data_IF_853340890481
#
_entry.id   IF_853340890481
#
_cell.length_a   1.000
_cell.length_b   1.000
_cell.length_c   1.000
_cell.angle_alpha   90.00
_cell.angle_beta   90.00
_cell.angle_gamma   90.00
#
_symmetry.space_group_name_H-M   'P 1'
#
loop_
_entity.id
_entity.type
_entity.pdbx_description
1 polymer ?
#
# COMPACT_ATOMS: atom_id res chain seq x y z
N UNK A 1 26.20 7.08 3.80
CA UNK A 1 25.59 7.37 5.32
C UNK A 1 24.08 7.53 5.94
N UNK A 2 23.77 8.56 4.62
CA UNK A 2 22.10 8.54 4.92
C UNK A 2 21.11 7.47 4.36
N UNK A 3 21.34 6.77 3.37
CA UNK A 3 20.61 5.59 3.14
C UNK A 3 20.59 4.56 4.68
N UNK A 4 22.08 4.50 4.91
CA UNK A 4 21.95 3.59 6.71
C UNK A 4 21.38 4.16 7.49
N UNK A 5 21.49 5.56 7.78
CA UNK A 5 20.68 6.46 8.67
C UNK A 5 18.93 6.06 8.83
N UNK A 6 18.68 5.95 6.94
CA UNK A 6 17.16 6.11 6.66
C UNK A 6 16.38 5.13 7.49
N UNK A 7 17.39 3.85 6.76
CA UNK A 7 16.91 2.24 6.95
C UNK A 7 16.92 2.43 8.66
N UNK A 8 18.06 2.36 9.13
CA UNK A 8 18.13 2.42 10.57
C UNK A 8 17.00 2.67 11.36
N UNK A 9 16.24 3.94 11.32
CA UNK A 9 15.57 4.70 11.88
C UNK A 9 14.01 4.33 11.27
N UNK A 10 13.87 3.28 10.20
CA UNK A 10 12.47 3.11 9.80
C UNK A 10 11.81 1.89 10.53
N UNK A 11 10.84 2.44 11.00
CA UNK A 11 10.14 1.34 12.01
C UNK A 11 8.99 0.29 10.70
N UNK A 12 9.18 0.85 9.46
CA UNK A 12 9.40 -0.36 8.36
C UNK A 12 9.81 -1.31 8.36
N UNK A 13 10.86 -0.69 8.24
CA UNK A 13 12.17 -1.83 8.23
C UNK A 13 12.43 -3.00 9.25
N UNK A 14 11.97 -2.16 10.49
CA UNK A 14 12.29 -3.21 11.50
C UNK A 14 11.52 -3.83 11.49
N UNK A 15 9.72 -3.57 11.03
CA UNK A 15 8.54 -4.58 11.21
C UNK A 15 8.53 -5.45 10.50
N UNK A 16 9.75 -5.26 9.19
CA UNK A 16 9.70 -5.91 7.66
C UNK A 16 11.19 -7.34 8.11
N UNK A 17 11.90 -6.86 8.91
CA UNK A 17 13.03 -7.65 9.87
C UNK A 17 12.31 -9.25 10.53
N UNK A 18 11.58 -8.17 11.38
CA UNK A 18 10.60 -9.02 12.38
C UNK A 18 9.77 -9.68 11.38
N UNK A 19 8.93 -9.55 10.79
CA UNK A 19 7.88 -10.51 10.51
C UNK A 19 8.70 -11.88 9.60
N UNK A 20 9.99 -11.26 8.87
CA UNK A 20 11.16 -12.26 8.16
C UNK A 20 11.49 -13.33 9.27
N UNK A 21 11.64 -12.97 10.36
CA UNK A 21 12.14 -14.25 11.20
C UNK A 21 11.30 -14.97 11.85
N UNK A 22 9.64 -14.38 11.69
CA UNK A 22 8.59 -15.06 12.35
C UNK A 22 7.95 -15.75 11.02
N UNK A 23 8.30 -16.13 10.10
CA UNK A 23 8.10 -16.62 8.83
C UNK A 23 8.49 -17.77 8.91
N UNK A 24 7.71 -19.21 8.73
CA UNK A 24 8.36 -20.43 8.60
C UNK A 24 10.00 -20.12 7.74
N UNK A 25 11.38 -19.78 8.16
CA UNK A 25 12.26 -19.94 6.79
C UNK A 25 12.12 -21.22 5.53
N UNK A 26 12.03 -20.96 4.30
CA UNK A 26 11.72 -21.76 3.53
C UNK A 26 12.76 -22.88 3.41
N UNK A 27 12.52 -23.49 2.91
CA UNK A 27 13.72 -25.06 2.77
C UNK A 27 15.02 -24.83 2.81
N UNK A 28 16.06 -25.74 2.71
CA UNK A 28 17.19 -24.92 2.68
C UNK A 28 17.48 -24.70 1.38
N UNK A 29 17.01 -25.45 -0.02
CA UNK A 29 16.75 -25.67 -1.06
C UNK A 29 16.33 -23.93 -1.41
N UNK A 30 15.71 -23.50 -0.93
CA UNK A 30 15.47 -21.99 -1.55
C UNK A 30 15.12 -21.24 -0.35
N UNK A 31 16.22 -20.54 -0.05
CA UNK A 31 16.47 -19.67 1.16
C UNK A 31 15.81 -18.46 0.53
N UNK A 32 14.84 -17.79 1.44
CA UNK A 32 13.83 -16.40 1.30
C UNK A 32 15.35 -15.41 2.26
N UNK A 33 16.75 -14.60 1.94
CA UNK A 33 17.11 -13.81 2.16
C UNK A 33 16.43 -12.33 2.47
N UNK A 34 16.51 -11.53 3.50
CA UNK A 34 16.52 -10.61 3.18
C UNK A 34 17.59 -9.33 2.19
N UNK A 35 17.06 -8.90 1.52
CA UNK A 35 17.35 -8.02 0.16
C UNK A 35 17.45 -5.97 0.79
N UNK A 36 18.41 -5.72 0.04
CA UNK A 36 18.41 -3.74 -0.18
C UNK A 36 18.20 -3.84 -1.31
N UNK A 37 16.67 -3.00 -1.44
CA UNK A 37 16.26 -3.17 -2.75
C UNK A 37 16.42 -1.59 -2.84
N UNK A 38 17.65 -1.11 -3.70
CA UNK A 38 17.83 0.89 -4.38
C UNK A 38 16.93 0.55 -5.62
N UNK A 39 16.35 1.58 -5.35
CA UNK A 39 15.75 2.24 -7.16
C UNK A 39 15.53 3.49 -6.93
N UNK A 40 16.19 4.05 -8.19
CA UNK A 40 16.28 5.55 -8.61
C UNK A 40 15.01 6.41 -8.02
N UNK A 41 16.07 7.51 -7.26
CA UNK A 41 15.26 8.47 -6.92
C UNK A 41 14.19 9.32 -8.14
N UNK A 42 13.53 9.29 -8.18
CA UNK A 42 11.97 10.19 -8.66
C UNK A 42 11.49 11.07 -8.68
N UNK A 43 10.89 12.09 -8.80
CA UNK A 43 9.98 13.01 -8.06
C UNK A 43 8.45 12.49 -8.51
N UNK A 44 8.00 11.80 -7.50
CA UNK A 44 6.80 10.89 -7.81
C UNK A 44 5.52 12.45 -6.98
N UNK A 45 5.26 13.16 -8.26
CA UNK A 45 3.77 13.84 -7.56
C UNK A 45 2.90 12.69 -6.64
N UNK A 46 2.73 12.56 -5.61
CA UNK A 46 1.59 11.91 -4.50
C UNK A 46 0.02 12.10 -5.07
N UNK A 47 -0.18 13.01 -5.35
CA UNK A 47 -1.81 12.78 -6.52
C UNK A 47 -2.00 12.16 -6.84
N UNK A 48 -0.86 11.62 -7.88
CA UNK A 48 -0.65 10.53 -9.17
C UNK A 48 -0.58 8.89 -8.69
N UNK A 49 -0.59 8.98 -7.22
CA UNK A 49 -0.61 7.05 -6.45
C UNK A 49 -1.93 6.97 -6.49
N UNK A 50 -2.16 5.62 -6.60
CA UNK A 50 -3.52 5.08 -5.90
C UNK A 50 -3.00 3.49 -5.52
N UNK A 51 -3.72 3.49 -4.39
CA UNK A 51 -3.49 2.09 -3.80
C UNK A 51 -4.45 1.88 -4.42
N UNK A 52 -4.69 0.15 -5.06
CA UNK A 52 -5.50 -0.75 -5.27
C UNK A 52 -5.17 -2.14 -4.56
N UNK A 53 -6.88 -2.51 -4.48
CA UNK A 53 -7.02 -3.65 -3.36
C UNK A 53 -7.70 -4.68 -4.16
N UNK A 54 -6.67 -6.22 -4.64
CA UNK A 54 -7.28 -7.20 -5.25
C UNK A 54 -7.98 -8.42 -4.37
N UNK A 55 -8.82 -8.88 -4.81
CA UNK A 55 -9.55 -10.19 -3.80
C UNK A 55 -10.21 -11.14 -4.48
N UNK A 56 -9.62 -11.96 -4.75
CA UNK A 56 -10.03 -13.39 -5.69
C UNK A 56 -9.97 -12.75 -7.06
N UNK A 57 -8.84 -12.19 -7.29
CA UNK A 57 -8.38 -11.61 -8.63
C UNK A 57 -8.94 -10.86 -8.85
N UNK A 58 -9.86 -10.25 -8.41
CA UNK A 58 -10.67 -9.18 -8.80
C UNK A 58 -10.40 -7.55 -7.98
N UNK A 59 -10.57 -6.81 -8.82
CA UNK A 59 -10.61 -5.40 -8.26
C UNK A 59 -11.61 -4.77 -7.54
N UNK A 60 -11.25 -4.92 -6.11
CA UNK A 60 -11.90 -4.41 -5.33
C UNK A 60 -12.42 -2.83 -4.84
N UNK A 61 -11.43 -2.34 -5.04
CA UNK A 61 -11.21 -0.57 -4.46
C UNK A 61 -9.95 -0.52 -4.72
N UNK A 62 -9.74 1.03 -4.91
CA UNK A 62 -9.09 2.35 -5.21
C UNK A 62 -9.01 3.70 -4.57
N UNK A 63 -7.77 3.86 -3.44
CA UNK A 63 -7.81 4.73 -2.99
C UNK A 63 -6.40 6.14 -3.23
N UNK A 64 -6.78 7.70 -3.29
CA UNK A 64 -5.88 8.28 -3.05
C UNK A 64 -6.06 9.58 -2.15
N UNK A 65 -4.91 10.10 -2.10
CA UNK A 65 -5.28 11.47 -1.21
C UNK A 65 -5.92 12.47 -1.74
N UNK A 66 -6.45 13.41 -1.08
CA UNK A 66 -7.45 14.88 -2.07
C UNK A 66 -6.28 15.80 -2.32
N UNK A 67 -7.07 15.48 -3.81
CA UNK A 67 -7.15 16.62 -4.82
C UNK A 67 -7.92 16.95 -5.19
N UNK A 68 -8.31 18.25 -5.61
CA UNK A 68 -9.28 19.18 -6.40
C UNK A 68 -9.59 18.63 -7.80
N UNK A 69 -8.66 18.30 -8.45
CA UNK A 69 -8.78 18.35 -9.82
C UNK A 69 -8.60 16.70 -10.16
N UNK A 70 -8.88 15.84 -9.04
CA UNK A 70 -9.24 14.42 -9.14
C UNK A 70 -10.70 13.91 -9.04
N UNK A 71 -11.01 15.32 -8.34
CA UNK A 71 -12.88 14.93 -8.26
C UNK A 71 -13.62 15.37 -9.14
N UNK A 72 -13.58 15.95 -10.37
CA UNK A 72 -14.45 15.79 -11.32
C UNK A 72 -14.85 14.13 -11.79
N UNK A 73 -15.98 14.00 -12.21
CA UNK A 73 -16.52 12.81 -12.45
C UNK A 73 -16.24 12.51 -13.84
N UNK A 74 -15.85 12.84 -14.52
CA UNK A 74 -14.96 12.21 -15.86
C UNK A 74 -14.00 11.70 -15.74
N UNK A 75 -13.06 12.57 -15.02
CA UNK A 75 -11.32 12.00 -14.35
C UNK A 75 -11.65 10.68 -13.90
N UNK A 76 -12.50 10.88 -12.51
CA UNK A 76 -12.46 9.43 -11.92
C UNK A 76 -13.13 8.30 -12.84
N UNK A 77 -13.81 8.57 -13.23
CA UNK A 77 -14.24 7.56 -14.37
C UNK A 77 -13.01 7.60 -15.16
N UNK A 78 -12.26 8.11 -15.93
CA UNK A 78 -11.22 7.71 -16.65
C UNK A 78 -10.02 6.99 -15.92
N UNK A 79 -9.52 7.34 -14.63
CA UNK A 79 -8.73 7.00 -13.87
C UNK A 79 -8.92 5.38 -13.62
N UNK A 80 -10.64 5.15 -13.09
CA UNK A 80 -11.28 3.99 -12.85
C UNK A 80 -10.53 2.95 -14.22
N UNK A 81 -10.51 3.44 -15.45
CA UNK A 81 -11.20 2.90 -16.58
C UNK A 81 -9.32 2.47 -16.56
N UNK A 82 -8.17 3.36 -16.42
CA UNK A 82 -7.02 2.93 -16.72
C UNK A 82 -6.70 1.81 -16.02
N UNK A 83 -6.89 2.31 -14.60
CA UNK A 83 -5.73 1.24 -13.60
C UNK A 83 -6.57 0.10 -13.93
N UNK A 84 -8.37 -0.41 -14.13
CA UNK A 84 -8.80 -1.40 -14.52
C UNK A 84 -7.95 -1.88 -15.75
N UNK A 85 -7.62 -1.57 -16.93
CA UNK A 85 -7.29 -1.90 -18.20
C UNK A 85 -5.69 -2.67 -17.67
N UNK A 86 -4.89 -1.71 -16.85
CA UNK A 86 -3.78 -1.91 -15.97
C UNK A 86 -3.52 -3.28 -15.63
N UNK A 87 -4.49 -3.05 -14.23
CA UNK A 87 -4.75 -4.49 -13.98
C UNK A 87 -5.01 -6.11 -14.60
N UNK A 88 -6.07 -5.85 -15.67
CA UNK A 88 -6.11 -7.23 -16.18
C UNK A 88 -5.03 -7.43 -17.65
N UNK A 89 -4.54 -6.48 -18.00
CA UNK A 89 -3.73 -6.93 -19.49
C UNK A 89 -2.49 -7.08 -18.42
N UNK A 90 -1.60 -6.26 -17.52
CA UNK A 90 -0.37 -6.35 -17.43
C UNK A 90 -0.23 -7.12 -15.52
N UNK A 91 -1.00 -6.68 -14.57
CA UNK A 91 -0.58 -7.64 -13.23
C UNK A 91 -1.55 -9.23 -12.87
N UNK A 92 -2.97 -9.04 -13.94
CA UNK A 92 -3.48 -10.01 -13.64
C UNK A 92 -2.81 -11.45 -14.94
N UNK A 93 -2.32 -11.25 -15.39
CA UNK A 93 -1.85 -12.54 -16.38
C UNK A 93 -0.65 -13.09 -15.41
N UNK A 94 0.62 -11.96 -15.14
CA UNK A 94 1.48 -12.63 -14.47
C UNK A 94 1.95 -12.62 -12.89
N UNK A 95 1.26 -12.22 -12.03
CA UNK A 95 1.05 -12.12 -10.52
C UNK A 95 0.05 -13.38 -10.13
N UNK A 96 0.65 -14.40 -9.34
CA UNK A 96 0.01 -15.47 -8.81
C UNK A 96 -0.68 -15.42 -8.56
N UNK A 97 -0.85 -14.71 -6.76
CA UNK A 97 -1.75 -14.57 -5.60
C UNK A 97 -3.36 -13.94 -5.24
N UNK A 98 -3.92 -14.28 -5.60
CA UNK A 98 -5.61 -14.13 -5.90
C UNK A 98 -5.82 -12.81 -5.17
N UNK A 99 -5.14 -12.66 -4.10
CA UNK A 99 -4.95 -11.65 -2.87
C UNK A 99 -4.00 -10.74 -2.76
N UNK A 100 -3.83 -9.10 -2.49
CA UNK A 100 -2.86 -8.28 -2.96
C UNK A 100 -3.05 -7.28 -2.91
N UNK A 101 -2.50 -6.42 -2.31
CA UNK A 101 -2.33 -4.98 -3.21
C UNK A 101 -1.37 -4.18 -3.70
N UNK A 102 -1.79 -3.27 -4.48
CA UNK A 102 -0.66 -2.80 -5.46
C UNK A 102 -0.85 -1.12 -5.40
N UNK A 103 0.19 -0.65 -5.78
CA UNK A 103 0.61 1.21 -5.70
C UNK A 103 0.94 0.71 -7.07
N UNK A 104 -0.44 1.95 -7.60
CA UNK A 104 0.62 2.54 -9.26
C UNK A 104 0.93 4.29 -9.23
N UNK A 105 1.33 4.49 -10.03
CA UNK A 105 1.73 5.70 -10.74
C UNK A 105 1.32 6.18 -11.68
N UNK A 106 0.36 7.26 -11.96
CA UNK A 106 -0.51 7.26 -13.28
C UNK A 106 -0.13 8.84 -13.57
N UNK A 107 0.13 8.78 -14.95
CA UNK A 107 1.43 9.84 -15.60
C UNK A 107 -0.26 10.55 -16.21
N UNK A 108 -0.19 11.71 -15.75
CA UNK A 108 -1.52 13.02 -16.21
C UNK A 108 -2.86 12.30 -16.04
N UNK A 109 -3.24 12.21 -14.33
CA UNK A 109 -4.80 11.73 -14.14
C UNK A 109 -5.96 12.12 -14.58
N UNK A 110 -5.63 13.48 -14.98
CA UNK A 110 -6.61 14.25 -15.41
C UNK A 110 -7.24 14.44 -17.15
N UNK A 111 -6.38 14.04 -17.71
CA UNK A 111 -6.15 13.46 -19.22
C UNK A 111 -7.31 12.39 -19.38
N UNK A 112 -8.26 13.07 -20.19
CA UNK A 112 -9.20 12.07 -20.43
C UNK A 112 -8.79 11.27 -22.01
N UNK A 113 -8.30 10.02 -21.77
CA UNK A 113 -7.53 9.67 -22.64
C UNK A 113 -8.75 8.77 -23.78
N UNK A 114 -9.27 8.90 -24.92
CA UNK A 114 -10.15 7.67 -25.45
C UNK A 114 -9.02 6.51 -25.03
N UNK A 115 -9.79 5.50 -25.22
CA UNK A 115 -9.03 3.73 -25.64
C UNK A 115 -8.70 4.35 -26.46
N UNK A 116 -7.44 4.52 -27.08
CA UNK A 116 -6.64 4.25 -28.43
C UNK A 116 -5.65 3.19 -28.58
N UNK A 117 -5.78 1.89 -28.61
CA UNK A 117 -4.78 0.56 -28.29
C UNK A 117 -3.42 0.73 -28.92
N UNK A 118 -3.01 1.70 -29.49
CA UNK A 118 -1.52 2.08 -29.06
C UNK A 118 -0.28 2.83 -28.34
N UNK A 119 -1.23 3.22 -27.53
CA UNK A 119 0.08 4.07 -26.45
C UNK A 119 0.15 3.26 -25.24
N UNK A 120 1.43 2.95 -25.16
CA UNK A 120 1.58 2.25 -24.10
C UNK A 120 0.88 2.48 -22.71
N UNK A 121 0.42 2.06 -21.63
CA UNK A 121 0.10 2.35 -20.34
C UNK A 121 0.72 3.62 -19.71
N UNK A 122 0.29 4.80 -19.79
CA UNK A 122 0.61 6.15 -18.69
C UNK A 122 0.40 5.22 -17.20
N UNK A 123 0.71 3.92 -16.89
CA UNK A 123 0.91 3.63 -15.55
C UNK A 123 1.94 2.89 -15.31
N UNK A 124 2.62 2.90 -13.92
CA UNK A 124 3.51 2.12 -13.80
C UNK A 124 3.09 1.73 -12.26
N UNK A 125 3.91 0.41 -12.37
CA UNK A 125 3.40 -0.15 -10.95
C UNK A 125 4.69 0.23 -9.84
N UNK A 126 4.61 0.48 -8.68
CA UNK A 126 5.21 1.37 -7.49
C UNK A 126 5.46 0.29 -6.68
N UNK A 127 4.37 -0.21 -6.19
CA UNK A 127 5.00 -1.34 -5.13
C UNK A 127 3.88 -2.58 -5.27
N UNK A 128 3.98 -3.81 -4.30
CA UNK A 128 2.55 -4.77 -4.33
C UNK A 128 3.05 -5.44 -3.00
N UNK A 129 2.14 -5.29 -2.26
CA UNK A 129 2.17 -5.55 -0.60
C UNK A 129 1.04 -6.50 -0.49
N UNK A 130 0.93 -7.35 0.75
CA UNK A 130 0.35 -8.49 0.88
C UNK A 130 -1.03 -8.09 1.50
N UNK A 131 -2.27 -8.40 0.69
CA UNK A 131 -3.40 -8.66 1.57
C UNK A 131 -3.82 -8.74 3.06
N UNK A 132 -3.04 -7.72 4.19
CA UNK A 132 -3.14 -8.00 5.64
C UNK A 132 -3.63 -6.79 6.14
N UNK A 133 -4.72 -7.29 6.93
CA UNK A 133 -4.96 -6.06 8.65
C UNK A 133 -3.85 -5.05 8.84
N UNK A 134 -2.67 -5.48 8.72
CA UNK A 134 -1.64 -4.71 9.53
C UNK A 134 -1.06 -3.92 8.07
N UNK A 135 -0.99 -3.71 7.02
CA UNK A 135 -0.97 -2.69 5.76
C UNK A 135 -2.08 -1.73 5.67
N UNK A 136 -1.99 -0.62 5.83
CA UNK A 136 -3.08 0.75 5.76
C UNK A 136 -3.80 0.57 4.56
N UNK A 137 -4.92 0.08 5.06
CA UNK A 137 -5.99 0.11 3.81
C UNK A 137 -6.11 2.04 3.46
N UNK A 138 -5.52 2.96 3.76
CA UNK A 138 -5.83 4.14 3.25
C UNK A 138 -7.64 4.56 3.66
N UNK A 139 -7.87 4.98 2.79
CA UNK A 139 -9.38 5.21 3.04
C UNK A 139 -10.14 4.21 3.08
N UNK A 140 -10.03 3.16 3.30
CA UNK A 140 -10.92 1.76 3.49
C UNK A 140 -10.46 1.43 4.90
N UNK A 141 -11.38 0.91 5.02
CA UNK A 141 -11.59 -0.60 6.52
C UNK A 141 -11.47 -1.90 5.65
N UNK A 142 -10.38 -2.60 6.58
CA UNK A 142 -10.70 -3.88 5.94
C UNK A 142 -11.94 -4.44 5.69
N UNK A 143 -12.85 -4.26 7.06
CA UNK A 143 -14.18 -4.90 6.68
C UNK A 143 -15.25 -4.36 5.56
N UNK A 144 -14.96 -3.47 5.17
CA UNK A 144 -15.21 -2.94 4.20
C UNK A 144 -14.64 -3.60 2.93
N UNK A 145 -13.35 -3.88 2.80
CA UNK A 145 -12.56 -4.78 1.37
C UNK A 145 -13.15 -6.09 1.55
N UNK A 146 -13.56 -6.75 2.70
CA UNK A 146 -14.11 -7.61 2.82
C UNK A 146 -15.64 -8.05 2.65
N UNK A 147 -16.35 -6.78 2.62
CA UNK A 147 -17.72 -7.42 2.29
C UNK A 147 -18.15 -7.11 0.68
N UNK A 148 -17.27 -6.02 0.07
CA UNK A 148 -16.85 -5.93 -1.43
C UNK A 148 -16.71 -7.40 -2.04
N UNK A 149 -16.23 -8.49 -1.41
CA UNK A 149 -15.59 -9.51 -1.83
C UNK A 149 -16.70 -10.32 -1.46
N UNK A 150 -17.73 -10.80 -0.80
CA UNK A 150 -19.19 -11.37 -0.61
C UNK A 150 -19.96 -10.96 -1.30
N UNK A 151 -20.05 -9.69 -1.89
CA UNK A 151 -21.31 -9.13 -3.03
C UNK A 151 -20.64 -9.53 -4.29
N UNK A 152 -19.66 -10.31 -4.53
CA UNK A 152 -18.98 -10.43 -5.85
C UNK A 152 -19.15 -11.84 -5.91
N UNK A 153 -19.26 -12.44 -4.87
CA UNK A 153 -19.26 -13.92 -4.81
C UNK A 153 -20.86 -14.44 -4.55
N UNK A 154 -22.21 -13.55 -4.36
CA UNK A 154 -23.43 -14.18 -4.18
C UNK A 154 -24.08 -14.26 -5.38
N UNK A 155 -23.64 -13.94 -6.66
CA UNK A 155 -24.33 -14.07 -8.09
C UNK A 155 -24.41 -15.56 -8.24
N UNK A 156 -24.13 -16.80 -7.57
CA UNK A 156 -24.25 -18.15 -8.31
C UNK A 156 -25.37 -18.75 -7.46
N UNK A 157 -26.84 -18.15 -7.75
CA UNK A 157 -27.98 -19.11 -6.86
C UNK A 157 -29.00 -18.30 -7.47
N UNK A 158 -29.52 -19.35 -8.88
CA UNK A 158 -31.20 -19.00 -8.69
C UNK A 158 -31.56 -17.61 -9.16
N UNK A 159 -32.30 -18.13 -10.65
CA UNK A 159 -33.36 -17.26 -11.43
C UNK A 159 -33.84 -16.26 -11.17
N UNK A 160 -34.63 -15.16 -12.05
CA UNK A 160 -35.69 -14.24 -12.26
C UNK A 160 -35.20 -12.78 -12.89
N UNK A 161 -35.32 -12.91 -14.31
CA UNK A 161 -35.71 -11.68 -15.07
C UNK A 161 -35.21 -10.52 -14.90
N UNK A 162 -34.17 -9.54 -15.49
CA UNK A 162 -34.56 -8.64 -15.93
C UNK A 162 -32.71 -8.08 -16.35
N UNK A 163 -32.78 -7.84 -17.53
CA UNK A 163 -30.97 -7.57 -18.23
C UNK A 163 -30.37 -6.50 -17.13
N UNK A 164 -29.34 -6.20 -17.45
CA UNK A 164 -28.15 -5.69 -17.35
C UNK A 164 -27.02 -6.30 -16.16
N UNK A 165 -26.10 -6.46 -17.24
CA UNK A 165 -24.73 -6.90 -16.76
C UNK A 165 -23.89 -5.75 -15.85
N UNK A 166 -24.19 -6.48 -14.76
CA UNK A 166 -23.22 -5.96 -13.26
C UNK A 166 -21.98 -6.46 -13.29
N UNK A 167 -21.02 -6.12 -14.31
CA UNK A 167 -19.83 -5.84 -13.75
C UNK A 167 -19.63 -5.09 -12.27
N UNK A 168 -19.26 -5.60 -11.23
CA UNK A 168 -19.15 -4.97 -10.38
C UNK A 168 -17.89 -4.41 -10.48
N UNK A 169 -18.52 -2.97 -10.45
CA UNK A 169 -17.45 -1.68 -10.88
C UNK A 169 -16.79 -1.37 -9.12
N UNK A 170 -15.55 -1.87 -9.48
CA UNK A 170 -14.39 -1.24 -8.07
C UNK A 170 -15.14 -0.03 -7.59
N UNK A 171 -14.89 0.00 -6.13
CA UNK A 171 -15.08 1.12 -5.78
C UNK A 171 -14.22 1.75 -5.56
N UNK A 172 -14.55 3.27 -5.79
CA UNK A 172 -13.24 4.25 -5.48
C UNK A 172 -13.68 4.92 -4.39
N UNK A 173 -12.89 5.11 -3.58
CA UNK A 173 -12.69 6.39 -2.48
C UNK A 173 -11.60 7.25 -2.83
N UNK A 174 -12.06 8.68 -2.87
CA UNK A 174 -11.04 9.40 -3.02
C UNK A 174 -11.36 10.29 -1.57
N UNK A 175 -10.81 11.22 -1.24
CA UNK A 175 -11.25 12.16 0.20
C UNK A 175 -11.62 13.56 -0.67
N UNK A 176 -12.90 13.81 0.11
CA UNK A 176 -13.62 15.07 -0.77
C UNK A 176 -13.25 16.61 -0.24
N UNK A 177 -12.36 16.70 0.89
CA UNK A 177 -12.25 17.62 1.14
C UNK A 177 -11.13 17.74 1.79
N UNK A 178 -10.30 19.04 1.64
CA UNK A 178 -8.98 19.37 2.56
C UNK A 178 -8.93 19.21 3.72
N UNK A 179 -9.71 18.54 4.78
CA UNK A 179 -9.62 18.54 6.31
C UNK A 179 -8.72 17.77 6.68
N UNK A 180 -7.71 18.94 7.09
CA UNK A 180 -6.33 18.35 7.92
C UNK A 180 -6.34 17.06 8.72
N UNK A 181 -7.38 17.19 9.58
CA UNK A 181 -7.54 16.02 10.95
C UNK A 181 -8.32 15.19 9.82
N UNK A 182 -8.90 14.78 9.24
CA UNK A 182 -8.99 13.66 8.06
C UNK A 182 -7.82 12.96 7.66
N UNK A 183 -7.08 13.38 7.19
CA UNK A 183 -5.67 13.04 6.33
C UNK A 183 -4.63 12.46 7.49
N UNK A 184 -4.79 12.39 8.89
CA UNK A 184 -3.66 12.06 9.44
C UNK A 184 -4.05 10.53 10.18
N UNK A 185 -3.97 9.39 9.33
CA UNK A 185 -3.29 8.45 10.17
C UNK A 185 -1.96 8.27 10.22
N UNK A 186 -1.61 7.80 11.55
CA UNK A 186 -0.70 7.60 12.10
C UNK A 186 0.16 6.29 11.18
N UNK A 187 1.24 6.06 10.82
CA UNK A 187 1.29 4.70 10.51
C UNK A 187 1.21 3.75 11.50
N UNK A 188 0.70 2.61 11.15
CA UNK A 188 0.52 1.52 12.25
C UNK A 188 1.97 0.78 12.69
N UNK A 189 2.88 1.14 12.25
CA UNK A 189 4.33 1.29 12.88
C UNK A 189 4.92 2.02 13.52
N UNK A 190 4.63 3.04 13.70
CA UNK A 190 4.52 4.22 14.46
C UNK A 190 4.55 3.90 15.97
N UNK A 191 5.39 3.08 16.70
CA UNK A 191 5.58 2.25 17.69
C UNK A 191 6.70 3.35 18.95
N UNK A 192 7.54 3.77 18.29
CA UNK A 192 8.27 5.18 18.55
C UNK A 192 9.35 5.87 17.64
N UNK A 193 9.19 6.89 17.75
CA UNK A 193 10.14 7.96 17.02
C UNK A 193 11.74 8.03 17.66
N UNK A 194 11.91 6.62 18.52
CA UNK A 194 13.15 6.18 19.07
C UNK A 194 13.86 4.99 18.46
N UNK A 195 14.95 5.26 18.38
CA UNK A 195 15.58 3.87 17.43
C UNK A 195 15.46 2.56 18.40
N UNK A 196 14.98 1.49 17.75
CA UNK A 196 15.12 0.24 17.91
C UNK A 196 15.58 -0.25 19.51
N UNK A 197 17.08 0.04 19.41
CA UNK A 197 17.90 -0.14 20.33
C UNK A 197 17.43 0.49 21.80
N UNK A 198 16.99 1.95 21.17
CA UNK A 198 16.22 2.61 23.18
C UNK A 198 15.14 2.02 22.52
N UNK A 199 14.05 1.81 22.38
CA UNK A 199 13.01 0.88 22.65
C UNK A 199 13.55 -0.57 23.31
N UNK A 200 14.38 -1.32 22.57
CA UNK A 200 14.46 -2.56 23.67
C UNK A 200 15.62 -2.46 24.73
N UNK A 201 16.25 -1.14 24.63
CA UNK A 201 16.91 -1.45 25.80
C UNK A 201 16.25 -0.46 27.10
N UNK A 202 14.37 0.25 26.78
CA UNK A 202 14.24 0.22 27.66
C UNK A 202 12.76 -0.42 28.48
N UNK A 203 13.01 -1.68 27.71
CA UNK A 203 11.73 -2.55 28.14
C UNK A 203 12.24 -3.02 29.40
N UNK A 204 13.36 -3.12 29.51
CA UNK A 204 13.91 -4.10 30.77
C UNK A 204 14.66 -3.10 32.01
N UNK A 205 14.61 -1.66 31.80
CA UNK A 205 15.06 -0.85 32.87
C UNK A 205 14.29 0.08 33.17
N UNK A 206 14.42 0.39 34.24
CA UNK A 206 12.82 1.35 35.25
C UNK A 206 13.86 2.67 35.27
N UNK A 207 12.61 3.90 34.55
CA UNK A 207 12.64 5.12 34.23
C UNK A 207 13.78 5.60 34.83
N UNK A 208 14.45 5.90 36.09
CA UNK A 208 15.44 6.23 36.66
C UNK A 208 16.88 5.87 36.02
N UNK A 209 16.93 4.43 35.07
CA UNK A 209 18.44 4.13 34.80
C UNK A 209 18.65 4.82 33.01
N UNK A 210 17.24 5.24 32.65
CA UNK A 210 17.29 5.18 31.50
C UNK A 210 18.02 6.40 30.57
N UNK A 211 18.18 7.76 31.47
CA UNK A 211 19.34 8.71 31.42
C UNK A 211 20.34 8.44 31.27
N UNK A 212 21.05 7.64 32.56
CA UNK A 212 22.55 7.14 32.25
C UNK A 212 22.60 6.03 31.14
N UNK A 213 21.40 5.49 30.56
CA UNK A 213 22.26 4.45 29.63
C UNK A 213 22.00 4.95 28.76
N UNK A 214 21.56 5.90 28.25
CA UNK A 214 21.47 6.94 27.02
C UNK A 214 22.85 7.69 26.76
N UNK A 215 23.09 8.73 28.15
CA UNK A 215 24.39 8.51 27.79
C UNK A 215 25.62 7.93 27.33
N UNK A 216 25.80 6.66 28.00
CA UNK A 216 26.61 5.67 27.58
C UNK A 216 26.39 5.25 26.23
N UNK A 217 25.21 4.78 25.34
CA UNK A 217 25.43 4.98 24.27
C UNK A 217 25.98 5.80 23.38
N UNK A 218 24.76 7.48 23.41
CA UNK A 218 25.53 8.24 22.84
C UNK A 218 27.27 8.25 22.46
N UNK A 219 27.79 8.03 23.68
CA UNK A 219 29.73 8.18 23.82
C UNK A 219 30.15 7.12 23.01
N UNK A 220 29.62 5.92 22.85
CA UNK A 220 29.93 4.48 21.94
C UNK A 220 29.67 4.78 20.69
N UNK A 221 29.06 5.47 20.41
CA UNK A 221 28.58 5.93 18.79
C UNK A 221 30.20 6.92 18.45
N UNK A 222 30.52 7.46 19.04
CA UNK A 222 31.69 8.48 19.04
C UNK A 222 33.05 7.89 18.89
N UNK A 223 33.11 6.78 19.37
CA UNK A 223 34.55 6.07 18.67
C UNK A 223 34.21 5.23 17.43
#
# INVERSE_FOLDING_TARGET
MDVYILLKGSDCVFHDLDLHDKIPQAPPEDPLPAVLVLREWFNLNPSHEFRCFVRGRKLIGKSSTFYDFLLPQGVRKSILERIRAFFEAVICPEFHLSDFIFDVYLKNPTKLAPPSSTSKPNLKLVDINPFATYIDPCLFSYEELEQCCSNASGAAGEQKQSTQLHQTTPLLKLVESEDPHQNFRASKFQTSKLPAEFVNFSQDQGVDQLSDGFKKMLDAEKQ
#
